data_IF_293125262263
#
_entry.id   IF_293125262263
#
_cell.length_a   1.000
_cell.length_b   1.000
_cell.length_c   1.000
_cell.angle_alpha   90.00
_cell.angle_beta   90.00
_cell.angle_gamma   90.00
#
_symmetry.space_group_name_H-M   'P 1'
#
loop_
_entity.id
_entity.type
_entity.pdbx_description
1 polymer ?
#
# COMPACT_ATOMS: atom_id res chain seq x y z
N UNK A 1 22.04 15.21 -2.28
CA UNK A 1 21.51 14.02 -2.81
C UNK A 1 20.56 13.33 -1.95
N UNK A 2 20.31 13.16 -1.03
CA UNK A 2 19.13 12.57 -0.37
C UNK A 2 18.00 14.08 -0.81
N UNK A 3 18.37 15.50 -0.26
CA UNK A 3 16.99 16.53 -0.67
C UNK A 3 16.79 16.41 -2.33
N UNK A 4 17.74 16.26 -2.94
CA UNK A 4 17.22 16.09 -4.46
C UNK A 4 16.69 15.07 -5.21
N UNK A 5 16.71 13.80 -4.54
CA UNK A 5 15.90 12.85 -4.42
C UNK A 5 13.95 12.89 -3.98
N UNK A 6 14.39 14.09 -3.12
CA UNK A 6 12.57 14.48 -2.33
C UNK A 6 11.62 14.84 -2.97
N UNK A 7 12.45 16.20 -3.52
CA UNK A 7 12.10 17.27 -4.79
C UNK A 7 11.81 16.40 -5.90
N UNK A 8 12.41 15.11 -6.59
CA UNK A 8 12.32 14.73 -8.22
C UNK A 8 10.97 13.39 -7.58
N UNK A 9 11.50 13.19 -6.78
CA UNK A 9 10.21 12.44 -6.49
C UNK A 9 8.70 12.64 -5.77
N UNK A 10 8.95 13.77 -5.38
CA UNK A 10 7.65 14.62 -4.98
C UNK A 10 7.04 15.16 -6.30
N UNK A 11 7.92 15.56 -7.35
CA UNK A 11 7.00 15.66 -8.82
C UNK A 11 7.05 14.93 -9.40
N UNK A 12 7.63 13.28 -9.47
CA UNK A 12 6.91 12.49 -9.71
C UNK A 12 5.57 12.05 -9.61
N UNK A 13 6.08 12.14 -7.75
CA UNK A 13 4.62 11.67 -7.30
C UNK A 13 3.22 12.71 -7.49
N UNK A 14 3.53 13.90 -7.74
CA UNK A 14 2.57 15.08 -7.87
C UNK A 14 1.72 14.41 -9.89
N UNK A 15 2.88 14.26 -10.56
CA UNK A 15 2.82 14.08 -11.83
C UNK A 15 1.87 12.64 -11.91
N UNK A 16 2.42 11.66 -11.15
CA UNK A 16 1.53 10.49 -10.95
C UNK A 16 0.07 10.71 -10.43
N UNK A 17 -0.15 11.37 -9.26
CA UNK A 17 -1.53 12.00 -8.40
C UNK A 17 -2.37 12.90 -9.41
N UNK A 18 -1.83 13.94 -10.58
CA UNK A 18 -2.22 14.50 -11.46
C UNK A 18 -2.82 13.28 -12.45
N UNK A 19 -1.95 12.55 -13.02
CA UNK A 19 -2.34 11.67 -14.00
C UNK A 19 -3.50 10.07 -13.41
N UNK A 20 -3.49 10.02 -12.65
CA UNK A 20 -4.05 8.82 -12.17
C UNK A 20 -5.75 9.79 -11.55
N UNK A 21 -6.85 9.24 -12.57
CA UNK A 21 -8.06 10.24 -11.54
C UNK A 21 -8.16 9.40 -10.16
N UNK A 22 -7.95 10.86 -9.17
CA UNK A 22 -8.19 10.56 -7.69
C UNK A 22 -9.52 10.57 -7.32
N UNK A 23 -11.03 9.49 -7.04
CA UNK A 23 -11.71 9.67 -6.43
C UNK A 23 -11.38 10.29 -4.72
N UNK A 24 -12.60 11.63 -4.45
CA UNK A 24 -12.35 11.79 -2.93
C UNK A 24 -13.44 10.64 -2.41
N UNK A 25 -12.75 10.10 -1.35
CA UNK A 25 -14.48 9.89 -0.74
C UNK A 25 -14.42 9.99 0.96
N UNK A 26 -15.03 10.82 1.46
CA UNK A 26 -15.19 11.22 2.80
C UNK A 26 -15.52 9.90 4.01
N UNK A 27 -14.36 9.75 4.15
CA UNK A 27 -14.61 9.23 5.34
C UNK A 27 -14.73 9.16 6.93
N UNK A 28 -15.38 8.92 7.42
CA UNK A 28 -15.42 8.97 8.97
C UNK A 28 -14.35 8.85 9.81
N UNK A 29 -13.96 9.22 10.70
CA UNK A 29 -12.07 9.06 11.30
C UNK A 29 -12.38 9.30 13.10
N UNK A 30 -11.54 8.68 13.55
CA UNK A 30 -11.91 9.51 14.97
C UNK A 30 -10.94 10.14 15.31
N UNK A 31 -11.51 11.27 15.67
CA UNK A 31 -10.50 12.59 16.25
C UNK A 31 -10.43 12.69 17.47
N UNK A 32 -9.25 12.97 17.72
CA UNK A 32 -8.85 13.66 19.55
C UNK A 32 -8.23 14.75 19.51
N UNK A 33 -9.54 15.51 20.10
CA UNK A 33 -8.75 17.35 20.35
C UNK A 33 -7.92 17.43 21.46
N UNK A 34 -7.77 16.90 22.79
CA UNK A 34 -6.53 16.86 23.14
C UNK A 34 -5.39 16.29 22.49
N UNK A 35 -5.22 15.71 21.78
CA UNK A 35 -3.83 15.20 21.43
C UNK A 35 -3.75 16.16 19.75
N UNK A 36 -4.55 16.89 19.77
CA UNK A 36 -4.97 17.15 18.24
C UNK A 36 -4.71 16.49 17.03
N UNK A 37 -4.77 15.75 17.08
CA UNK A 37 -4.86 14.24 15.83
C UNK A 37 -5.88 13.57 15.63
N UNK A 38 -6.09 13.17 14.00
CA UNK A 38 -6.88 11.42 14.04
C UNK A 38 -6.24 9.94 14.72
N UNK A 39 -7.10 9.26 15.18
CA UNK A 39 -6.35 8.20 15.66
C UNK A 39 -6.02 6.97 14.93
N UNK A 40 -4.80 6.31 14.48
CA UNK A 40 -5.25 4.93 14.07
C UNK A 40 -5.85 4.29 15.34
N UNK A 41 -6.59 3.14 14.34
CA UNK A 41 -7.53 2.33 15.33
C UNK A 41 -7.01 1.42 16.57
N UNK A 42 -5.71 1.11 16.62
CA UNK A 42 -4.68 0.91 17.45
C UNK A 42 -4.30 1.80 18.93
N UNK A 43 -4.91 3.00 18.47
CA UNK A 43 -4.47 4.13 19.75
C UNK A 43 -5.89 4.43 20.02
N UNK A 44 -6.90 3.44 19.52
CA UNK A 44 -8.64 3.60 19.78
C UNK A 44 -8.64 2.69 20.93
N UNK A 45 -9.66 2.98 22.03
CA UNK A 45 -10.10 2.02 23.23
C UNK A 45 -11.49 2.20 23.07
N UNK A 46 -12.33 1.28 23.42
CA UNK A 46 -13.41 0.97 24.04
C UNK A 46 -14.41 -0.04 25.00
N UNK A 47 -15.72 -0.22 24.97
CA UNK A 47 -16.01 -1.14 25.68
C UNK A 47 -16.58 -1.85 24.17
N UNK A 48 -16.36 -3.25 24.76
CA UNK A 48 -16.62 -3.90 23.99
C UNK A 48 -18.41 -4.46 23.41
N UNK A 49 -18.56 -3.95 22.12
CA UNK A 49 -20.49 -3.90 21.82
C UNK A 49 -20.66 -5.20 21.92
N UNK A 50 -20.05 -6.39 21.67
CA UNK A 50 -20.71 -7.92 21.94
C UNK A 50 -21.25 -7.77 22.87
N UNK A 51 -22.60 -8.54 22.63
CA UNK A 51 -23.46 -9.20 23.61
C UNK A 51 -22.49 -10.33 24.46
N UNK A 52 -22.58 -9.97 25.59
CA UNK A 52 -21.57 -11.47 26.72
C UNK A 52 -20.71 -10.89 26.77
N UNK A 53 -19.52 -10.21 25.90
CA UNK A 53 -17.89 -9.97 26.18
C UNK A 53 -17.83 -8.58 27.14
N UNK A 54 -18.60 -7.57 26.75
CA UNK A 54 -18.42 -6.58 27.95
C UNK A 54 -16.80 -6.04 28.06
N UNK A 55 -15.92 -6.03 27.27
CA UNK A 55 -14.36 -5.79 27.39
C UNK A 55 -14.12 -4.50 27.73
N UNK A 56 -13.71 -3.86 28.57
CA UNK A 56 -13.81 -2.73 28.86
C UNK A 56 -12.13 -1.85 27.62
N UNK A 57 -11.80 -2.74 27.21
CA UNK A 57 -10.59 -2.11 26.46
C UNK A 57 -10.16 -2.43 25.28
N UNK A 58 -11.52 -2.93 24.40
CA UNK A 58 -11.32 -3.18 23.17
C UNK A 58 -10.79 -2.44 21.93
N UNK A 59 -9.95 -2.58 21.58
CA UNK A 59 -8.95 -2.21 20.71
C UNK A 59 -9.95 -1.79 19.18
N UNK A 60 -9.58 -0.34 18.76
CA UNK A 60 -10.56 0.38 17.57
C UNK A 60 -10.60 -0.97 16.58
N UNK A 61 -9.85 -1.65 16.04
CA UNK A 61 -10.07 -2.67 14.87
C UNK A 61 -10.42 -4.04 15.53
N UNK A 62 -9.92 -4.74 16.49
CA UNK A 62 -10.27 -6.05 17.19
C UNK A 62 -10.46 -5.99 18.93
N UNK A 63 -11.49 -6.39 19.65
CA UNK A 63 -11.67 -6.86 20.30
C UNK A 63 -10.84 -7.83 21.13
N UNK A 64 -10.04 -8.13 22.05
CA UNK A 64 -8.95 -8.84 22.68
C UNK A 64 -9.40 -10.54 23.48
N UNK A 65 -10.65 -10.15 24.02
CA UNK A 65 -11.08 -11.04 24.83
C UNK A 65 -12.05 -12.22 23.90
N UNK A 66 -12.53 -11.45 22.96
CA UNK A 66 -13.97 -12.31 21.98
C UNK A 66 -13.00 -12.22 20.41
N UNK A 67 -12.38 -12.27 20.30
CA UNK A 67 -11.89 -11.59 18.65
C UNK A 67 -12.44 -11.08 17.58
N UNK A 68 -13.99 -10.68 18.16
CA UNK A 68 -14.57 -10.14 16.84
C UNK A 68 -13.64 -8.69 16.60
N UNK A 69 -13.73 -8.92 14.88
CA UNK A 69 -13.38 -7.02 14.16
C UNK A 69 -14.41 -6.13 14.57
N UNK A 70 -13.62 -4.99 14.71
CA UNK A 70 -14.51 -4.23 15.19
C UNK A 70 -14.44 -2.59 14.32
N UNK A 71 -15.11 -1.66 14.21
CA UNK A 71 -15.08 -0.74 13.81
C UNK A 71 -14.95 0.37 13.94
N UNK A 72 -13.91 1.28 14.69
CA UNK A 72 -13.42 2.55 15.47
C UNK A 72 -14.84 3.26 15.48
N UNK A 73 -15.54 3.97 14.29
CA UNK A 73 -16.79 4.60 14.01
C UNK A 73 -18.20 4.32 14.36
N UNK A 74 -17.96 3.11 14.95
CA UNK A 74 -19.38 2.48 15.27
C UNK A 74 -19.16 2.33 16.96
N UNK A 75 -18.10 2.09 17.65
CA UNK A 75 -17.91 2.05 18.85
C UNK A 75 -18.51 3.25 19.78
N UNK A 76 -19.03 2.58 21.00
CA UNK A 76 -19.19 3.58 21.91
C UNK A 76 -18.13 3.67 22.88
N UNK A 77 -18.47 5.32 23.44
CA UNK A 77 -17.60 5.43 25.10
C UNK A 77 -15.98 5.33 24.70
N UNK A 78 -15.60 5.65 23.38
CA UNK A 78 -14.57 6.21 22.79
C UNK A 78 -13.59 6.26 23.94
N UNK A 79 -12.42 6.11 23.59
CA UNK A 79 -11.05 6.72 24.80
C UNK A 79 -9.68 6.28 23.94
N UNK A 80 -9.34 7.94 24.00
CA UNK A 80 -7.96 7.71 23.45
C UNK A 80 -6.86 6.71 24.10
N UNK A 81 -6.15 6.00 23.69
CA UNK A 81 -5.22 5.75 24.51
C UNK A 81 -4.30 6.15 24.88
N UNK A 82 -3.93 7.29 24.91
CA UNK A 82 -2.69 8.05 24.74
C UNK A 82 -3.09 9.23 26.00
N UNK A 83 -4.29 9.90 25.85
CA UNK A 83 -4.73 11.00 26.71
C UNK A 83 -6.05 10.94 27.49
N UNK A 84 -6.26 9.34 27.38
CA UNK A 84 -7.57 8.88 27.97
C UNK A 84 -8.62 9.60 27.74
N UNK A 85 -9.10 11.04 27.02
CA UNK A 85 -9.90 11.95 26.76
C UNK A 85 -10.86 11.43 25.52
N UNK A 86 -11.95 11.57 25.64
CA UNK A 86 -13.17 11.07 24.66
C UNK A 86 -13.34 11.84 23.85
N UNK A 87 -12.86 11.06 22.59
CA UNK A 87 -12.52 11.62 21.04
C UNK A 87 -13.65 11.47 20.28
N UNK A 88 -13.88 12.43 19.09
CA UNK A 88 -14.82 12.79 18.74
C UNK A 88 -14.92 12.43 17.13
N UNK A 89 -16.07 11.72 16.57
CA UNK A 89 -15.63 11.28 14.61
C UNK A 89 -15.79 13.02 14.14
N UNK A 90 -14.68 12.62 13.04
CA UNK A 90 -14.81 13.58 12.12
C UNK A 90 -14.70 13.11 10.83
N UNK A 91 -15.27 13.82 9.72
CA UNK A 91 -15.28 13.17 8.28
C UNK A 91 -13.51 14.10 7.99
N UNK A 92 -12.94 13.08 6.98
CA UNK A 92 -12.05 13.30 6.69
C UNK A 92 -11.99 12.90 4.92
N UNK A 93 -11.39 13.67 3.41
CA UNK A 93 -11.33 13.13 2.25
C UNK A 93 -10.10 12.75 2.38
N UNK A 94 -10.79 11.30 1.87
CA UNK A 94 -9.48 10.74 0.94
C UNK A 94 -9.56 10.37 -0.14
N UNK A 95 -8.27 10.35 -1.00
CA UNK A 95 -7.93 10.12 -1.92
C UNK A 95 -7.87 8.87 -2.35
N UNK A 96 -8.23 8.14 -3.09
CA UNK A 96 -8.27 6.65 -3.78
C UNK A 96 -8.48 6.76 -5.20
N UNK A 97 -7.65 5.52 -5.55
CA UNK A 97 -7.20 5.06 -7.04
C UNK A 97 -8.74 4.32 -7.62
N UNK A 98 -9.90 4.96 -8.75
CA UNK A 98 -10.42 4.45 -9.25
C UNK A 98 -9.78 2.79 -9.90
N UNK A 99 -9.05 2.30 -9.39
CA UNK A 99 -8.11 0.72 -10.30
C UNK A 99 -9.62 -0.04 -10.77
N UNK A 100 -10.91 0.13 -11.06
CA UNK A 100 -11.73 -0.65 -12.06
C UNK A 100 -11.84 -0.09 -12.71
N UNK A 101 -11.34 1.25 -13.52
CA UNK A 101 -11.36 1.70 -15.00
C UNK A 101 -9.90 1.55 -15.33
N UNK A 102 -8.94 1.05 -14.46
CA UNK A 102 -7.78 1.03 -15.20
C UNK A 102 -8.02 -0.99 -15.44
N UNK A 103 -8.90 -1.63 -14.74
CA UNK A 103 -8.61 -3.01 -14.22
C UNK A 103 -8.58 -3.80 -15.58
N UNK A 104 -8.90 -3.76 -16.64
CA UNK A 104 -8.91 -4.37 -17.81
C UNK A 104 -7.47 -4.25 -18.59
N UNK A 105 -6.95 -3.37 -18.79
CA UNK A 105 -5.40 -2.93 -18.91
C UNK A 105 -4.71 -3.57 -18.12
N UNK A 106 -4.64 -3.65 -17.07
CA UNK A 106 -3.89 -4.47 -15.99
C UNK A 106 -3.80 -5.60 -15.84
N UNK A 107 -5.54 -6.56 -16.19
CA UNK A 107 -5.18 -7.95 -16.59
C UNK A 107 -4.33 -8.25 -17.29
N UNK A 108 -5.07 -7.44 -18.51
CA UNK A 108 -4.29 -7.67 -20.26
C UNK A 108 -2.38 -7.41 -20.19
N UNK A 109 -2.17 -6.55 -19.14
CA UNK A 109 -0.50 -6.39 -18.96
C UNK A 109 -0.23 -7.67 -17.80
N UNK A 110 -0.78 -8.25 -16.61
CA UNK A 110 -0.15 -9.28 -16.37
C UNK A 110 -0.16 -10.60 -17.00
N UNK A 111 -1.78 -10.87 -17.77
CA UNK A 111 -1.80 -12.24 -18.55
C UNK A 111 -0.69 -12.37 -19.69
N UNK A 112 -0.08 -10.76 -20.35
CA UNK A 112 0.84 -10.90 -21.07
C UNK A 112 2.34 -11.36 -20.85
N UNK A 113 2.14 -10.12 -19.50
CA UNK A 113 3.98 -10.35 -19.00
C UNK A 113 4.16 -11.79 -17.97
N UNK A 114 3.38 -12.17 -17.28
CA UNK A 114 2.99 -13.11 -16.35
C UNK A 114 4.15 -14.41 -17.26
N UNK A 115 3.50 -14.49 -18.52
CA UNK A 115 3.95 -15.16 -19.70
C UNK A 115 5.31 -15.40 -20.12
N UNK A 116 5.68 -14.24 -20.74
CA UNK A 116 6.66 -13.56 -21.64
C UNK A 116 7.81 -13.44 -20.99
N UNK A 117 7.18 -12.89 -18.96
CA UNK A 117 8.11 -12.51 -18.23
C UNK A 117 8.94 -13.94 -17.59
N UNK A 118 8.30 -15.08 -17.83
CA UNK A 118 8.44 -15.85 -16.62
C UNK A 118 8.01 -15.77 -15.30
N UNK A 119 6.92 -15.47 -15.16
CA UNK A 119 6.83 -14.76 -13.63
C UNK A 119 6.40 -16.26 -12.52
N UNK A 120 7.36 -16.11 -11.58
CA UNK A 120 6.97 -17.62 -11.07
C UNK A 120 5.77 -17.84 -10.37
N UNK A 121 5.39 -19.20 -10.04
CA UNK A 121 3.92 -19.15 -10.07
C UNK A 121 3.79 -18.89 -8.67
N UNK A 122 4.25 -18.13 -7.69
CA UNK A 122 4.09 -18.06 -6.39
C UNK A 122 3.74 -16.53 -6.76
N UNK A 123 4.24 -15.66 -7.25
CA UNK A 123 4.01 -14.66 -8.53
C UNK A 123 2.72 -13.99 -8.55
N UNK A 124 2.69 -15.13 -9.67
CA UNK A 124 1.22 -15.16 -10.56
C UNK A 124 0.25 -15.26 -9.23
N UNK A 125 -0.01 -15.98 -8.30
CA UNK A 125 -1.08 -16.59 -7.39
C UNK A 125 -1.27 -15.30 -6.44
N UNK A 126 0.01 -14.89 -5.96
CA UNK A 126 -0.19 -13.66 -5.21
C UNK A 126 -0.56 -12.29 -5.83
N UNK A 127 -0.26 -12.11 -7.10
CA UNK A 127 -0.92 -11.21 -8.13
C UNK A 127 -2.70 -11.22 -8.13
N UNK A 128 -3.09 -12.19 -8.69
CA UNK A 128 -4.21 -13.06 -8.77
C UNK A 128 -5.25 -12.93 -7.61
N UNK A 129 -4.80 -12.89 -6.51
CA UNK A 129 -5.42 -13.09 -4.80
C UNK A 129 -5.54 -11.47 -4.51
N UNK A 130 -4.55 -10.61 -4.95
CA UNK A 130 -4.76 -9.09 -4.50
C UNK A 130 -5.39 -8.21 -5.65
N UNK A 131 -5.74 -8.55 -6.85
CA UNK A 131 -6.53 -8.19 -7.76
C UNK A 131 -8.18 -8.62 -7.19
N UNK A 132 -8.63 -10.01 -6.62
CA UNK A 132 -9.72 -10.34 -5.72
C UNK A 132 -10.13 -9.94 -4.72
N UNK A 133 -8.86 -9.69 -3.93
CA UNK A 133 -9.38 -9.32 -2.48
C UNK A 133 -9.40 -7.48 -2.14
N UNK A 134 -8.69 -6.87 -3.30
CA UNK A 134 -9.00 -5.24 -3.58
C UNK A 134 -8.00 -4.51 -2.76
N UNK A 135 -7.36 -4.88 -1.21
CA UNK A 135 -7.12 -4.50 0.07
C UNK A 135 -6.02 -3.13 -0.76
N UNK A 136 -6.48 -1.85 -0.48
CA UNK A 136 -5.58 -0.86 -0.65
C UNK A 136 -4.71 -0.45 0.62
N UNK A 137 -3.40 -0.19 0.57
CA UNK A 137 -2.49 0.15 2.01
C UNK A 137 -1.77 0.85 0.98
N UNK A 138 -1.13 2.12 2.19
CA UNK A 138 0.06 2.88 2.75
C UNK A 138 1.64 2.49 1.23
N UNK A 139 1.76 2.19 0.83
CA UNK A 139 2.86 2.07 0.15
C UNK A 139 2.93 2.48 -1.89
N UNK A 140 1.92 3.31 -1.92
CA UNK A 140 1.89 3.31 -3.41
C UNK A 140 3.14 3.88 -4.21
N UNK A 141 3.69 4.80 -3.28
CA UNK A 141 4.91 5.80 -3.85
C UNK A 141 6.19 5.01 -3.59
N UNK A 142 6.41 3.89 -2.41
CA UNK A 142 7.73 3.67 -2.63
C UNK A 142 8.34 2.50 -3.62
N UNK A 143 7.80 2.54 -4.55
CA UNK A 143 8.25 2.13 -6.31
C UNK A 143 8.32 3.26 -7.14
N UNK A 144 8.16 4.37 -6.98
CA UNK A 144 8.19 5.49 -7.54
C UNK A 144 9.53 6.05 -6.73
N UNK A 145 10.37 5.40 -6.25
CA UNK A 145 11.39 5.62 -5.84
C UNK A 145 12.73 4.73 -6.45
N UNK A 146 12.53 4.08 -8.08
CA UNK A 146 13.29 3.31 -8.48
C UNK A 146 13.42 4.64 -9.69
N UNK A 147 12.42 5.09 -9.63
CA UNK A 147 12.49 6.20 -11.01
C UNK A 147 13.18 7.68 -10.60
N UNK A 148 12.75 7.98 -9.47
CA UNK A 148 13.55 9.03 -8.27
C UNK A 148 14.88 8.90 -8.22
N UNK A 149 15.40 7.19 -7.98
CA UNK A 149 16.48 6.77 -7.63
C UNK A 149 17.54 7.66 -9.33
N UNK A 150 16.90 6.72 -10.44
CA UNK A 150 17.31 7.43 -12.06
C UNK A 150 17.71 8.56 -12.46
N UNK A 151 17.00 9.23 -11.78
CA UNK A 151 16.83 10.95 -12.25
C UNK A 151 17.94 11.60 -11.44
N UNK A 152 18.01 11.13 -10.41
CA UNK A 152 19.52 11.74 -9.42
C UNK A 152 20.51 11.32 -10.20
N UNK A 153 20.67 9.69 -10.28
CA UNK A 153 21.83 9.59 -11.07
C UNK A 153 21.92 10.07 -12.57
N UNK A 154 21.03 10.66 -13.18
CA UNK A 154 20.86 11.10 -14.91
C UNK A 154 20.12 12.30 -15.22
N UNK A 155 20.19 12.87 -15.88
CA UNK A 155 18.88 13.78 -16.45
C UNK A 155 18.28 12.88 -17.39
N UNK A 156 19.10 12.07 -18.14
CA UNK A 156 18.81 11.03 -19.19
C UNK A 156 18.09 9.51 -18.66
N UNK A 157 17.36 9.86 -17.74
CA UNK A 157 16.57 8.50 -17.10
C UNK A 157 14.95 8.22 -17.60
N UNK A 158 15.30 9.00 -18.40
CA UNK A 158 13.68 8.73 -19.11
C UNK A 158 13.98 7.46 -20.45
N UNK A 159 15.45 7.49 -20.61
CA UNK A 159 15.74 6.44 -21.72
C UNK A 159 16.02 5.19 -20.93
N UNK A 160 15.35 4.68 -19.46
CA UNK A 160 15.37 3.96 -19.16
C UNK A 160 13.93 3.48 -18.91
N UNK A 161 13.43 4.74 -18.32
CA UNK A 161 11.96 3.73 -17.59
C UNK A 161 10.82 4.53 -18.98
N UNK A 162 10.82 4.80 -19.47
CA UNK A 162 10.07 5.27 -20.63
C UNK A 162 10.68 5.01 -22.40
N UNK A 163 11.47 3.57 -22.31
CA UNK A 163 11.64 3.08 -23.59
C UNK A 163 10.93 1.66 -23.32
N UNK A 164 9.98 0.96 -23.52
CA UNK A 164 9.76 -0.34 -23.29
C UNK A 164 9.87 -1.12 -24.51
N UNK A 165 10.43 -0.26 -25.43
CA UNK A 165 11.16 -1.23 -26.72
C UNK A 165 12.20 -1.77 -26.66
N UNK A 166 13.31 -0.81 -25.97
CA UNK A 166 14.79 -0.89 -26.13
C UNK A 166 14.94 -1.61 -24.41
N UNK A 167 14.25 -1.80 -22.74
CA UNK A 167 14.62 -1.80 -22.31
C UNK A 167 13.59 -2.85 -21.66
N UNK A 168 14.35 -3.94 -21.02
CA UNK A 168 13.73 -5.11 -20.14
C UNK A 168 14.12 -5.28 -18.93
N UNK A 169 13.00 -4.53 -18.22
CA UNK A 169 12.90 -4.24 -16.50
C UNK A 169 12.89 -5.54 -15.75
N UNK A 170 13.91 -6.10 -14.77
CA UNK A 170 13.91 -7.11 -13.91
C UNK A 170 13.90 -6.74 -12.73
N UNK A 171 12.86 -7.60 -11.73
CA UNK A 171 12.84 -7.18 -10.36
C UNK A 171 12.89 -7.87 -9.33
N UNK A 172 13.98 -7.73 -8.62
CA UNK A 172 14.10 -8.70 -7.24
C UNK A 172 13.78 -8.41 -6.00
N UNK A 173 12.75 -9.10 -5.59
CA UNK A 173 12.46 -9.21 -3.98
C UNK A 173 11.98 -10.07 -3.44
N UNK A 174 11.61 -10.21 -1.54
CA UNK A 174 10.48 -11.08 -1.16
C UNK A 174 9.36 -11.11 -1.45
N UNK A 175 8.99 -12.43 -1.46
CA UNK A 175 7.47 -12.47 -2.07
C UNK A 175 6.23 -11.37 -1.15
N UNK A 176 6.60 -10.74 0.04
CA UNK A 176 5.62 -9.94 0.58
C UNK A 176 5.73 -8.53 -0.34
N UNK A 177 6.27 -8.28 -1.03
CA UNK A 177 6.23 -7.18 -1.94
C UNK A 177 5.84 -7.34 -3.30
N UNK A 178 5.60 -8.54 -3.50
CA UNK A 178 4.92 -9.11 -5.05
C UNK A 178 3.72 -8.04 -5.51
N UNK A 179 2.52 -7.89 -4.89
CA UNK A 179 1.47 -7.02 -5.24
C UNK A 179 1.70 -5.64 -5.74
N UNK A 180 2.49 -5.10 -4.49
CA UNK A 180 3.07 -3.50 -5.11
C UNK A 180 3.88 -3.66 -6.52
N UNK A 181 4.69 -4.54 -6.81
CA UNK A 181 5.16 -4.52 -8.12
C UNK A 181 4.64 -5.19 -9.47
N UNK A 182 3.71 -6.12 -8.88
CA UNK A 182 2.90 -6.46 -10.08
C UNK A 182 1.16 -5.86 -10.55
N UNK A 183 1.10 -4.94 -9.35
CA UNK A 183 -0.47 -4.59 -9.30
C UNK A 183 -0.23 -3.20 -9.12
N UNK A 184 0.24 -2.66 -8.17
CA UNK A 184 0.12 -1.06 -7.84
C UNK A 184 0.82 -0.25 -8.42
N UNK A 185 2.64 -0.65 -8.47
CA UNK A 185 2.97 0.04 -9.16
C UNK A 185 3.25 -0.12 -10.67
N UNK A 186 2.87 -1.05 -11.68
CA UNK A 186 2.04 -1.27 -12.97
C UNK A 186 1.08 -0.02 -13.14
N UNK A 187 -0.44 -0.68 -12.71
CA UNK A 187 -1.54 0.40 -12.20
C UNK A 187 -0.90 2.07 -12.70
N UNK A 188 -0.40 2.27 -11.37
CA UNK A 188 -0.02 3.84 -11.76
C UNK A 188 1.06 4.68 -12.43
N UNK A 189 1.91 3.79 -13.49
CA UNK A 189 2.68 3.67 -14.58
C UNK A 189 1.66 3.71 -15.75
N UNK A 190 0.80 2.56 -15.77
CA UNK A 190 -0.60 2.82 -16.98
C UNK A 190 -1.73 3.79 -16.62
N UNK A 191 -1.62 4.24 -15.45
CA UNK A 191 -2.84 4.96 -15.17
C UNK A 191 -2.04 6.45 -15.48
N UNK A 192 -1.10 6.35 -15.92
CA UNK A 192 -0.61 7.77 -16.75
C UNK A 192 -1.10 7.95 -18.23
N UNK A 193 -0.98 6.98 -18.79
CA UNK A 193 -1.05 7.24 -20.23
C UNK A 193 0.16 7.30 -21.09
N UNK A 194 1.31 7.40 -19.99
CA UNK A 194 2.40 7.65 -20.79
C UNK A 194 3.53 6.46 -20.86
N UNK A 195 4.16 6.37 -22.17
CA UNK A 195 4.89 4.97 -22.90
C UNK A 195 6.13 4.49 -21.44
N UNK A 196 6.17 4.12 -20.55
CA UNK A 196 6.70 3.88 -19.40
C UNK A 196 7.20 2.12 -20.28
N UNK A 197 8.54 1.88 -19.16
CA UNK A 197 8.68 0.90 -19.11
C UNK A 197 8.53 -0.13 -17.48
N UNK A 198 7.80 -0.88 -18.08
CA UNK A 198 6.83 -1.86 -16.79
C UNK A 198 7.91 -2.98 -16.87
N UNK A 199 7.49 -3.67 -15.95
CA UNK A 199 8.48 -4.85 -15.26
C UNK A 199 8.00 -6.17 -16.11
N UNK A 200 9.13 -6.46 -16.74
CA UNK A 200 8.95 -7.45 -17.93
C UNK A 200 8.92 -9.07 -17.19
N UNK A 201 10.55 -9.16 -16.01
CA UNK A 201 10.23 -10.35 -15.25
C UNK A 201 10.58 -10.32 -13.97
N UNK A 202 9.70 -10.87 -12.53
CA UNK A 202 10.18 -10.69 -11.23
C UNK A 202 10.51 -12.05 -10.97
N UNK A 203 11.72 -11.85 -10.05
CA UNK A 203 12.12 -13.12 -9.37
C UNK A 203 11.78 -12.73 -7.73
N UNK A 204 11.22 -13.84 -7.19
CA UNK A 204 10.40 -13.79 -6.07
C UNK A 204 11.69 -15.15 -5.41
N UNK A 205 11.82 -14.36 -4.06
CA UNK A 205 12.37 -15.35 -3.09
C UNK A 205 11.69 -15.42 -2.13
N UNK A 206 11.27 -16.83 -1.09
CA UNK A 206 11.25 -17.05 0.10
C UNK A 206 11.93 -16.93 1.72
N UNK A 207 11.20 -16.59 2.01
CA UNK A 207 12.29 -16.66 3.57
C UNK A 207 13.07 -16.85 3.80
N UNK A 208 14.68 -16.13 3.75
CA UNK A 208 15.68 -17.29 4.65
C UNK A 208 15.27 -17.48 5.90
N UNK A 209 15.49 -18.68 6.55
CA UNK A 209 15.48 -18.79 7.73
C UNK A 209 16.81 -18.63 8.75
N UNK A 210 17.05 -18.57 9.85
CA UNK A 210 17.83 -18.87 10.34
C UNK A 210 17.69 -20.19 11.31
N UNK A 211 19.03 -20.96 11.15
CA UNK A 211 18.72 -22.29 11.71
C UNK A 211 17.34 -23.21 10.62
N UNK A 212 17.03 -24.11 11.59
CA UNK A 212 16.13 -25.06 11.33
C UNK A 212 15.04 -24.32 11.08
N UNK A 213 14.56 -23.55 11.66
CA UNK A 213 13.60 -23.12 11.82
C UNK A 213 12.81 -21.47 12.47
N UNK A 214 14.27 -20.79 12.87
CA UNK A 214 14.34 -19.99 13.67
C UNK A 214 13.93 -18.61 12.56
N UNK A 215 12.83 -17.61 12.76
CA UNK A 215 13.36 -15.88 11.82
C UNK A 215 14.33 -15.18 12.73
N UNK A 216 15.37 -14.32 12.34
CA UNK A 216 16.03 -13.28 12.19
C UNK A 216 14.94 -12.83 13.53
N UNK A 217 15.64 -11.84 14.51
CA UNK A 217 15.02 -11.29 15.56
C UNK A 217 15.88 -9.98 16.24
N UNK A 218 15.92 -8.89 15.84
CA UNK A 218 16.99 -7.88 16.44
C UNK A 218 16.15 -7.85 17.49
N UNK A 219 15.16 -8.33 18.32
CA UNK A 219 14.67 -8.33 19.85
C UNK A 219 16.08 -8.96 20.46
N UNK A 220 16.89 -8.16 21.03
CA UNK A 220 17.80 -8.58 22.36
C UNK A 220 17.22 -8.68 23.64
#
# INVERSE_FOLDING_TARGET
MLEDTLEVATDLDYRFDLAIQLGRLGTAKVYCETCQRFLADRLVESTCPTLDCNYDSARGDQCEKCGKLLNPTELKDLRCKVCQSTPQIRDTDHLFRELPLLKDKLEEYINNMSIAGCWSQNAIQATYAWIKEGVFYVWFDAPIGYVSITACYTPEWEKWWKNPENVDLYQFMGKDNVSFHTVMFPSTLIGTGENWTLMKSISVTKYLNYEASTRYSLAV
#
